data_IF_812600256144
#
_entry.id   IF_812600256144
#
_cell.length_a   1.000
_cell.length_b   1.000
_cell.length_c   1.000
_cell.angle_alpha   90.00
_cell.angle_beta   90.00
_cell.angle_gamma   90.00
#
_symmetry.space_group_name_H-M   'P 1'
#
loop_
_entity.id
_entity.type
_entity.pdbx_description
1 polymer ?
#
# COMPACT_ATOMS: atom_id res chain seq x y z
N UNK A 1 7.03 1.29 -36.61
CA UNK A 1 7.09 0.28 -34.95
C UNK A 1 8.81 1.66 -34.34
N UNK A 2 7.81 2.33 -33.72
CA UNK A 2 8.33 2.41 -33.05
C UNK A 2 9.02 1.96 -31.53
N UNK A 3 10.69 1.90 -31.10
CA UNK A 3 10.99 0.87 -30.86
C UNK A 3 10.38 1.95 -28.52
N UNK A 4 10.38 0.88 -28.34
CA UNK A 4 9.27 1.27 -26.68
C UNK A 4 11.10 1.95 -26.09
N UNK A 5 10.14 3.23 -25.39
CA UNK A 5 11.08 3.98 -24.70
C UNK A 5 11.85 3.22 -23.65
N UNK A 6 13.01 3.64 -23.59
CA UNK A 6 14.08 2.98 -22.85
C UNK A 6 13.23 2.97 -21.11
N UNK A 7 13.54 1.97 -20.54
CA UNK A 7 13.14 2.74 -19.13
C UNK A 7 13.75 3.69 -18.44
N UNK A 8 15.00 3.96 -18.86
CA UNK A 8 16.04 5.11 -18.10
C UNK A 8 15.43 6.48 -18.53
N UNK A 9 14.97 6.54 -19.71
CA UNK A 9 14.42 7.98 -20.34
C UNK A 9 13.14 7.81 -19.94
N UNK A 10 12.39 7.51 -19.10
CA UNK A 10 10.79 8.09 -18.16
C UNK A 10 11.56 8.50 -16.77
N UNK A 11 12.30 8.12 -16.47
CA UNK A 11 12.61 8.56 -15.07
C UNK A 11 13.26 9.74 -15.04
N UNK A 12 13.85 10.36 -16.19
CA UNK A 12 14.88 11.33 -16.29
C UNK A 12 13.55 12.35 -17.13
N UNK A 13 12.59 11.80 -17.57
CA UNK A 13 11.52 12.79 -18.55
C UNK A 13 10.65 13.52 -17.49
N UNK A 14 10.20 12.77 -16.01
CA UNK A 14 9.02 13.26 -15.53
C UNK A 14 9.55 14.43 -14.34
N UNK A 15 9.95 15.36 -14.86
CA UNK A 15 10.06 16.43 -13.67
C UNK A 15 9.19 16.38 -12.74
N UNK A 16 9.62 16.83 -11.36
CA UNK A 16 9.20 16.63 -9.81
C UNK A 16 8.15 17.85 -10.32
N UNK A 17 6.68 17.64 -9.52
CA UNK A 17 5.69 18.53 -9.52
C UNK A 17 6.16 19.92 -8.97
N UNK A 18 6.14 21.20 -9.78
CA UNK A 18 5.88 22.15 -8.73
C UNK A 18 5.14 22.77 -7.59
N UNK A 19 5.87 23.23 -7.21
CA UNK A 19 5.04 23.87 -5.80
C UNK A 19 3.11 24.07 -6.11
N UNK A 20 3.07 24.95 -7.48
CA UNK A 20 2.00 25.53 -7.74
C UNK A 20 0.90 24.34 -8.27
N UNK A 21 1.72 23.34 -9.14
CA UNK A 21 1.07 22.00 -9.65
C UNK A 21 0.44 21.32 -7.90
N UNK A 22 1.32 21.18 -6.96
CA UNK A 22 0.88 20.65 -5.58
C UNK A 22 -0.19 20.70 -4.71
N UNK A 23 0.00 22.42 -5.27
CA UNK A 23 -1.13 23.02 -4.38
C UNK A 23 -2.56 22.75 -4.73
N UNK A 24 -2.80 22.40 -6.38
CA UNK A 24 -3.75 21.95 -6.93
C UNK A 24 -4.30 20.84 -6.90
N UNK A 25 -2.69 19.93 -6.84
CA UNK A 25 -3.32 18.53 -7.11
C UNK A 25 -3.35 17.67 -5.94
N UNK A 26 -3.50 18.19 -4.71
CA UNK A 26 -3.48 17.85 -3.40
C UNK A 26 -4.58 18.33 -2.30
N UNK A 27 -5.01 18.03 -1.51
CA UNK A 27 -5.16 18.20 -0.31
C UNK A 27 -4.46 18.99 0.95
N UNK A 28 -4.91 20.05 1.01
CA UNK A 28 -4.09 21.00 2.08
C UNK A 28 -3.51 20.03 3.24
N UNK A 29 -2.65 20.34 3.41
CA UNK A 29 -2.30 19.55 4.79
C UNK A 29 -1.42 20.39 5.68
N UNK A 30 -1.91 20.84 6.74
CA UNK A 30 -1.49 21.49 7.66
C UNK A 30 0.16 20.79 8.44
N UNK A 31 1.29 21.23 8.57
CA UNK A 31 1.98 20.68 8.76
C UNK A 31 2.49 21.85 10.41
N UNK A 32 2.49 21.53 11.43
CA UNK A 32 3.24 21.80 12.67
C UNK A 32 4.77 22.56 12.64
N UNK A 33 4.86 23.79 12.90
CA UNK A 33 6.32 24.34 12.86
C UNK A 33 7.45 23.50 13.38
N UNK A 34 6.85 23.17 14.63
CA UNK A 34 7.81 22.37 15.89
C UNK A 34 7.09 21.26 15.65
N UNK A 35 8.16 20.00 16.39
CA UNK A 35 7.85 18.55 17.18
C UNK A 35 7.18 18.51 18.55
N UNK A 36 5.93 18.02 18.45
CA UNK A 36 5.13 17.80 19.48
C UNK A 36 5.90 16.99 21.26
N UNK A 37 5.64 17.36 22.18
CA UNK A 37 6.14 16.89 23.19
C UNK A 37 5.86 14.76 22.51
N UNK A 38 4.83 14.69 22.12
CA UNK A 38 4.33 13.19 21.91
C UNK A 38 4.95 12.80 20.41
N UNK A 39 5.52 13.50 19.49
CA UNK A 39 6.89 13.46 18.86
C UNK A 39 8.01 12.77 19.53
N UNK A 40 8.97 13.91 20.08
CA UNK A 40 9.79 13.55 20.73
C UNK A 40 9.42 12.11 21.62
N UNK A 41 8.85 11.44 23.02
CA UNK A 41 8.19 10.14 23.06
C UNK A 41 8.41 9.78 22.09
N UNK A 42 8.24 9.60 21.06
CA UNK A 42 7.92 8.07 20.12
C UNK A 42 9.25 7.84 20.16
N UNK A 43 10.36 9.34 19.47
CA UNK A 43 11.75 9.12 18.89
C UNK A 43 12.58 8.63 20.15
N UNK A 44 12.52 8.86 21.63
CA UNK A 44 13.06 8.62 22.78
C UNK A 44 12.72 7.06 23.13
N UNK A 45 11.45 6.88 23.42
CA UNK A 45 11.53 5.07 23.00
C UNK A 45 11.63 4.09 22.15
N UNK A 46 11.84 5.04 20.71
CA UNK A 46 12.88 4.07 19.85
C UNK A 46 14.14 3.80 19.85
N UNK A 47 14.93 4.74 20.34
CA UNK A 47 16.59 4.79 20.33
C UNK A 47 17.02 3.28 21.58
N UNK A 48 16.33 3.01 22.28
CA UNK A 48 17.31 1.51 23.21
C UNK A 48 16.99 0.50 22.25
N UNK A 49 15.94 0.75 21.50
CA UNK A 49 15.53 -0.52 20.35
C UNK A 49 16.16 -0.36 19.11
N UNK A 50 16.88 0.91 18.82
CA UNK A 50 17.84 0.26 17.79
C UNK A 50 18.62 -0.50 17.40
N UNK A 51 19.44 -0.98 18.45
CA UNK A 51 20.40 -2.30 18.35
C UNK A 51 20.05 -3.72 18.47
N UNK A 52 18.57 -3.84 18.91
CA UNK A 52 17.99 -4.90 18.84
C UNK A 52 17.22 -5.11 17.23
N UNK A 53 17.20 -3.76 16.68
CA UNK A 53 15.85 -3.69 14.94
C UNK A 53 17.32 -4.40 14.34
N UNK A 54 18.53 -3.81 14.40
CA UNK A 54 19.63 -4.51 13.51
C UNK A 54 20.15 -6.05 13.48
N UNK A 55 20.18 -6.32 14.87
CA UNK A 55 19.87 -7.74 15.00
C UNK A 55 18.74 -8.72 14.35
N UNK A 56 17.35 -8.00 14.42
CA UNK A 56 16.02 -8.58 13.99
C UNK A 56 16.44 -8.46 12.61
N UNK A 57 16.74 -6.87 11.98
CA UNK A 57 17.21 -7.29 10.40
C UNK A 57 17.94 -8.29 9.80
N UNK A 58 19.53 -8.57 10.63
CA UNK A 58 20.63 -9.24 9.17
C UNK A 58 19.95 -10.77 9.96
N UNK A 59 18.99 -11.11 11.05
CA UNK A 59 18.17 -12.30 11.14
C UNK A 59 16.87 -12.52 10.25
N UNK A 60 16.04 -11.98 9.83
CA UNK A 60 15.23 -11.88 8.80
C UNK A 60 15.61 -11.80 7.34
N UNK A 61 17.09 -10.56 7.10
CA UNK A 61 17.25 -11.40 6.38
C UNK A 61 18.06 -12.58 5.78
N UNK A 62 18.93 -13.10 6.45
CA UNK A 62 19.43 -14.58 6.37
C UNK A 62 18.25 -16.20 6.38
N UNK A 63 17.27 -15.68 7.34
CA UNK A 63 16.22 -16.55 7.33
C UNK A 63 15.41 -16.64 6.40
N UNK A 64 15.40 -15.42 5.46
CA UNK A 64 14.05 -15.11 4.33
C UNK A 64 14.89 -15.58 2.76
N UNK A 65 16.11 -15.52 3.35
CA UNK A 65 16.88 -15.82 1.61
C UNK A 65 16.06 -17.38 1.07
N UNK A 66 16.47 -18.41 1.64
CA UNK A 66 15.57 -19.93 0.93
C UNK A 66 14.55 -19.62 0.66
N UNK A 67 13.76 -18.95 1.31
CA UNK A 67 12.37 -19.34 0.54
C UNK A 67 11.50 -17.90 -0.32
N UNK A 68 12.93 -17.03 -0.19
CA UNK A 68 12.70 -16.30 -1.41
C UNK A 68 13.10 -16.49 -2.87
N UNK A 69 14.68 -17.17 -2.88
CA UNK A 69 15.05 -17.78 -3.46
C UNK A 69 13.82 -18.90 -4.47
N UNK A 70 13.42 -19.76 -3.62
CA UNK A 70 12.64 -20.68 -4.28
C UNK A 70 10.97 -19.89 -4.71
N UNK A 71 11.05 -18.54 -4.10
CA UNK A 71 9.38 -17.64 -4.66
C UNK A 71 9.86 -17.19 -6.00
N UNK A 72 11.42 -16.72 -6.31
CA UNK A 72 11.73 -16.27 -7.43
C UNK A 72 12.09 -17.19 -8.42
N UNK A 73 12.49 -18.71 -8.05
CA UNK A 73 12.16 -19.39 -9.23
C UNK A 73 10.80 -20.16 -9.66
N UNK A 74 9.89 -20.00 -8.32
CA UNK A 74 8.45 -20.15 -8.99
C UNK A 74 8.08 -19.40 -9.72
N UNK A 75 8.20 -17.89 -9.64
CA UNK A 75 8.18 -16.89 -10.62
C UNK A 75 8.66 -16.83 -11.46
N UNK A 76 9.96 -17.08 -11.76
CA UNK A 76 10.75 -17.30 -13.48
C UNK A 76 10.07 -18.72 -14.04
N UNK A 77 9.77 -19.54 -14.15
CA UNK A 77 8.92 -20.65 -14.53
C UNK A 77 7.54 -20.35 -14.93
N UNK A 78 6.81 -18.96 -14.68
CA UNK A 78 5.82 -18.55 -14.94
C UNK A 78 6.35 -17.80 -16.63
N UNK A 79 4.75 -17.78 -17.00
CA UNK A 79 4.57 -17.66 -18.59
C UNK A 79 4.98 -15.85 -18.18
N UNK A 80 5.03 -15.57 -19.45
CA UNK A 80 5.94 -13.86 -19.50
C UNK A 80 4.42 -13.03 -18.77
N UNK A 81 3.33 -13.02 -19.28
CA UNK A 81 2.43 -12.50 -19.05
C UNK A 81 1.58 -13.19 -18.05
N UNK A 82 1.29 -12.59 -16.69
CA UNK A 82 0.12 -13.77 -15.64
C UNK A 82 -0.67 -12.86 -15.67
N UNK A 83 -2.14 -13.09 -15.58
CA UNK A 83 -3.10 -11.97 -14.92
C UNK A 83 -3.34 -12.91 -13.49
N UNK A 84 -3.07 -13.76 -13.31
CA UNK A 84 -3.39 -14.62 -11.89
C UNK A 84 -2.17 -15.55 -11.59
N UNK A 85 -1.88 -16.32 -10.83
CA UNK A 85 -1.10 -17.61 -10.71
C UNK A 85 -2.00 -18.90 -10.78
N UNK A 86 -2.01 -19.79 -11.10
CA UNK A 86 -2.82 -20.86 -11.49
C UNK A 86 -2.28 -21.53 -10.04
N UNK A 87 -3.34 -21.74 -8.99
CA UNK A 87 -3.23 -22.51 -7.87
C UNK A 87 -3.69 -23.73 -7.96
N UNK A 88 -2.55 -24.77 -8.97
CA UNK A 88 -2.90 -26.19 -9.23
C UNK A 88 -1.82 -27.03 -7.74
N UNK A 89 -1.60 -28.28 -8.16
CA UNK A 89 -0.53 -29.25 -7.31
C UNK A 89 0.45 -28.73 -7.21
N UNK A 90 1.00 -28.55 -8.17
CA UNK A 90 2.53 -27.70 -8.13
C UNK A 90 2.74 -26.41 -7.12
N UNK A 91 1.74 -25.63 -7.45
CA UNK A 91 1.49 -24.25 -6.87
C UNK A 91 1.33 -24.18 -5.58
N UNK A 92 0.64 -25.55 -4.97
CA UNK A 92 0.33 -25.42 -3.36
C UNK A 92 1.72 -26.46 -2.92
N UNK A 93 2.19 -27.04 -3.59
CA UNK A 93 3.21 -28.01 -3.10
C UNK A 93 4.73 -26.83 -2.78
N UNK A 94 5.11 -25.52 -3.82
CA UNK A 94 5.94 -24.79 -3.52
C UNK A 94 5.71 -23.65 -2.74
N UNK A 95 4.20 -23.52 -2.47
CA UNK A 95 3.45 -22.96 -1.51
C UNK A 95 3.41 -23.65 0.27
N UNK A 96 3.51 -24.83 -0.15
CA UNK A 96 3.93 -25.31 1.34
C UNK A 96 5.16 -25.26 1.57
N UNK A 97 5.79 -25.88 0.68
CA UNK A 97 7.41 -25.77 1.23
C UNK A 97 7.81 -24.09 1.90
N UNK A 98 7.11 -23.33 0.79
CA UNK A 98 8.04 -21.83 0.76
C UNK A 98 7.48 -21.44 2.36
N UNK A 99 6.04 -22.28 2.82
CA UNK A 99 5.81 -21.68 4.16
C UNK A 99 6.77 -22.36 5.50
N UNK A 100 6.87 -23.58 5.10
CA UNK A 100 7.88 -24.20 6.30
C UNK A 100 9.19 -23.36 6.23
N UNK A 101 10.13 -23.22 5.47
CA UNK A 101 11.44 -22.32 5.19
C UNK A 101 11.32 -21.28 5.72
N UNK A 102 9.95 -20.51 5.57
CA UNK A 102 9.88 -18.95 5.64
C UNK A 102 9.01 -19.39 7.58
N UNK A 103 8.73 -20.37 7.99
CA UNK A 103 8.55 -20.12 9.35
C UNK A 103 9.22 -19.86 10.54
N UNK A 104 10.36 -20.02 10.47
CA UNK A 104 11.23 -19.13 11.01
C UNK A 104 11.36 -18.12 10.93
N UNK A 105 11.44 -17.06 9.95
CA UNK A 105 11.15 -15.80 9.88
C UNK A 105 10.13 -15.34 10.25
N UNK A 106 8.81 -15.95 10.40
CA UNK A 106 7.66 -15.36 10.66
C UNK A 106 7.76 -15.61 12.22
N UNK A 107 8.00 -16.39 12.38
CA UNK A 107 8.20 -16.59 13.70
C UNK A 107 8.85 -15.43 14.93
N UNK A 108 10.14 -15.20 14.25
CA UNK A 108 10.95 -14.23 14.48
C UNK A 108 10.23 -12.54 14.65
N UNK A 109 9.77 -12.25 13.15
CA UNK A 109 8.72 -11.23 12.84
C UNK A 109 7.46 -11.11 13.65
N UNK A 110 6.62 -12.02 13.95
CA UNK A 110 5.67 -11.95 15.22
C UNK A 110 5.96 -11.67 16.98
N UNK A 111 7.12 -12.12 17.05
CA UNK A 111 7.95 -12.35 18.58
C UNK A 111 7.92 -10.58 18.83
N UNK A 112 9.22 -10.51 17.55
CA UNK A 112 9.16 -8.74 17.40
C UNK A 112 8.63 -7.65 17.05
N UNK A 113 7.22 -8.11 16.92
CA UNK A 113 5.96 -6.44 16.99
C UNK A 113 5.64 -7.20 17.87
N UNK A 114 4.72 -8.58 18.83
CA UNK A 114 4.45 -8.38 20.00
C UNK A 114 5.72 -7.63 20.96
N UNK A 115 6.98 -7.57 21.17
CA UNK A 115 7.96 -6.83 21.66
C UNK A 115 7.83 -5.63 21.61
N UNK A 116 7.77 -5.03 20.33
CA UNK A 116 7.16 -3.83 19.74
C UNK A 116 6.21 -2.90 20.22
N UNK A 117 5.38 -3.90 20.60
CA UNK A 117 3.79 -3.51 20.99
C UNK A 117 4.19 -2.98 22.58
N UNK A 118 4.45 -4.35 22.99
CA UNK A 118 4.96 -3.92 24.47
C UNK A 118 5.48 -3.00 25.22
N UNK A 119 6.95 -2.96 24.52
CA UNK A 119 7.52 -1.20 25.00
C UNK A 119 7.05 -0.50 24.74
N UNK A 120 6.19 -0.19 23.59
CA UNK A 120 5.57 1.02 23.66
C UNK A 120 4.11 1.05 24.43
N UNK A 121 3.36 -0.01 24.81
CA UNK A 121 2.05 -0.06 25.33
C UNK A 121 3.14 -0.10 27.01
N UNK A 122 3.98 -0.49 27.44
CA UNK A 122 4.31 -0.31 29.02
C UNK A 122 4.71 1.38 29.13
N UNK A 123 5.62 1.73 28.25
CA UNK A 123 5.93 3.32 28.47
C UNK A 123 4.74 4.07 28.33
N UNK A 124 4.05 3.81 26.92
CA UNK A 124 2.49 4.91 26.86
C UNK A 124 1.73 4.85 27.48
N UNK A 125 1.66 3.64 27.85
CA UNK A 125 0.25 3.44 28.99
C UNK A 125 0.04 4.41 30.43
N UNK A 126 0.97 4.78 30.83
CA UNK A 126 1.00 5.60 32.21
C UNK A 126 0.63 6.94 31.35
N UNK A 127 1.29 7.64 30.84
CA UNK A 127 0.71 8.83 29.99
C UNK A 127 -0.76 8.55 28.97
N UNK A 128 -1.13 7.83 28.55
CA UNK A 128 -2.46 7.51 28.47
C UNK A 128 -3.48 7.26 29.52
N UNK A 129 -2.96 7.00 30.82
CA UNK A 129 -4.00 6.69 32.30
C UNK A 129 -4.02 8.25 32.26
N UNK A 130 -3.16 9.04 32.29
CA UNK A 130 -3.43 10.65 33.19
C UNK A 130 -3.96 11.17 31.74
N UNK A 131 -4.27 10.77 30.39
CA UNK A 131 -4.67 11.75 29.62
C UNK A 131 -5.91 10.72 28.92
N UNK A 132 -7.12 9.77 30.01
CA UNK A 132 -7.50 9.10 29.67
C UNK A 132 -9.21 9.22 28.74
N UNK A 133 -9.32 10.76 28.38
CA UNK A 133 -11.02 11.25 27.66
C UNK A 133 -9.85 10.70 26.41
N UNK A 134 -8.55 11.52 25.85
CA UNK A 134 -8.16 11.91 25.09
C UNK A 134 -7.54 10.15 24.60
N UNK A 135 -7.19 9.44 25.36
CA UNK A 135 -6.71 8.12 24.99
C UNK A 135 -8.28 7.31 24.30
N UNK A 136 -9.58 7.63 25.39
CA UNK A 136 -10.66 6.59 24.84
C UNK A 136 -11.48 7.38 23.75
N UNK A 137 -11.02 8.33 23.16
CA UNK A 137 -11.02 9.15 21.72
C UNK A 137 -10.27 8.52 20.74
N UNK A 138 -9.18 8.60 21.40
CA UNK A 138 -8.17 7.77 20.01
C UNK A 138 -8.64 6.39 20.08
N UNK A 139 -9.08 6.05 20.46
CA UNK A 139 -8.75 4.06 20.49
C UNK A 139 -10.71 4.02 20.01
N UNK A 140 -11.38 4.82 20.28
CA UNK A 140 -12.72 5.05 19.29
C UNK A 140 -12.50 5.41 18.30
N UNK A 141 -11.80 6.29 17.57
CA UNK A 141 -11.34 6.76 16.25
C UNK A 141 -10.69 5.44 15.52
N UNK A 142 -9.76 4.45 16.08
CA UNK A 142 -8.70 2.94 15.85
C UNK A 142 -10.21 1.62 15.74
N UNK A 143 -10.99 2.25 16.08
CA UNK A 143 -11.94 1.22 16.65
C UNK A 143 -12.55 0.27 14.97
N UNK A 144 -12.91 1.23 14.38
CA UNK A 144 -13.19 0.80 12.97
C UNK A 144 -12.11 -0.45 12.18
N UNK A 145 -10.76 -0.04 12.67
CA UNK A 145 -9.92 -0.22 12.18
C UNK A 145 -9.35 -1.67 12.91
N UNK A 146 -9.29 -1.71 14.07
CA UNK A 146 -9.48 -3.20 14.66
C UNK A 146 -10.08 -4.08 14.48
N UNK A 147 -10.55 -4.57 12.92
CA UNK A 147 -11.23 -6.14 13.09
C UNK A 147 -12.54 -5.60 12.49
N UNK A 148 -12.82 -4.90 12.31
CA UNK A 148 -14.15 -3.99 11.65
C UNK A 148 -14.32 -3.42 10.28
N UNK A 149 -13.23 -4.04 9.02
CA UNK A 149 -13.26 -3.42 8.37
C UNK A 149 -14.79 -2.33 7.83
N UNK A 150 -14.53 -1.37 7.23
CA UNK A 150 -15.49 -0.37 7.19
C UNK A 150 -16.95 0.18 8.25
N UNK A 151 -16.52 0.03 9.13
CA UNK A 151 -17.26 0.57 10.51
C UNK A 151 -16.93 1.93 10.58
N UNK A 152 -16.43 2.86 9.65
CA UNK A 152 -16.05 3.78 9.55
C UNK A 152 -16.95 5.32 10.48
N UNK A 153 -16.87 6.06 10.90
CA UNK A 153 -17.84 7.13 11.36
C UNK A 153 -18.52 8.37 10.39
N UNK A 154 -17.80 7.84 8.73
CA UNK A 154 -18.65 9.24 8.25
C UNK A 154 -18.65 8.08 7.10
N UNK A 155 -20.34 7.92 6.63
CA UNK A 155 -20.23 7.39 5.22
C UNK A 155 -21.53 6.09 5.53
N UNK A 156 -21.95 6.00 4.10
CA UNK A 156 -22.83 4.43 4.69
C UNK A 156 -21.90 3.22 3.95
N UNK A 157 -22.43 2.15 5.12
CA UNK A 157 -21.20 1.18 4.63
C UNK A 157 -21.34 0.17 3.09
N UNK A 158 -20.07 0.36 2.65
CA UNK A 158 -20.50 -0.82 1.27
C UNK A 158 -20.67 -1.70 1.37
N UNK A 159 -21.28 -2.88 0.12
CA UNK A 159 -21.39 -4.06 0.26
C UNK A 159 -19.78 -4.43 -0.19
N UNK A 160 -18.91 -3.84 -0.10
CA UNK A 160 -17.14 -4.68 -0.33
C UNK A 160 -16.80 -4.42 1.02
N UNK A 161 -17.46 -3.65 2.21
CA UNK A 161 -17.05 -3.53 3.51
C UNK A 161 -17.79 -4.33 4.35
N UNK A 162 -19.24 -4.90 4.04
CA UNK A 162 -19.88 -6.37 4.85
C UNK A 162 -19.55 -7.16 4.53
N UNK A 163 -18.89 -7.26 3.07
CA UNK A 163 -17.99 -8.93 2.82
C UNK A 163 -16.75 -8.52 3.47
N UNK A 164 -15.58 -7.46 3.58
CA UNK A 164 -14.64 -8.05 4.43
C UNK A 164 -14.70 -7.93 5.70
N UNK A 165 -15.94 -7.52 6.65
CA UNK A 165 -16.36 -8.17 7.72
C UNK A 165 -16.61 -9.26 7.84
N UNK A 166 -17.41 -9.51 7.37
CA UNK A 166 -18.07 -11.17 7.27
C UNK A 166 -16.74 -11.97 7.15
N UNK A 167 -16.00 -12.29 6.52
CA UNK A 167 -14.73 -12.85 6.10
C UNK A 167 -13.90 -12.38 7.00
N UNK A 168 -13.98 -10.98 7.57
CA UNK A 168 -12.72 -10.92 8.58
C UNK A 168 -11.78 -10.33 7.45
N UNK A 169 -10.45 -9.85 7.56
CA UNK A 169 -8.73 -9.52 7.53
C UNK A 169 -8.45 -10.13 8.01
N UNK A 170 -8.13 -11.41 7.22
CA UNK A 170 -7.02 -12.68 7.58
C UNK A 170 -6.44 -13.03 5.99
N UNK A 171 -5.56 -12.99 6.21
CA UNK A 171 -4.53 -13.72 4.51
C UNK A 171 -4.03 -14.83 4.75
N UNK A 172 -4.91 -15.60 3.92
CA UNK A 172 -3.90 -16.71 3.29
C UNK A 172 -2.40 -17.13 3.38
N UNK A 173 -1.66 -17.53 3.65
CA UNK A 173 -0.16 -17.36 3.55
C UNK A 173 0.13 -18.01 1.90
N UNK A 174 -1.13 -18.08 1.07
CA UNK A 174 -1.11 -18.71 0.04
C UNK A 174 -1.22 -17.14 -0.99
N UNK A 175 -2.21 -16.13 -0.32
CA UNK A 175 -1.99 -14.45 -0.77
C UNK A 175 -0.94 -13.58 -0.51
N UNK A 176 -0.21 -14.03 0.35
CA UNK A 176 1.46 -13.80 0.76
C UNK A 176 2.20 -14.20 -0.29
N UNK A 177 2.32 -15.35 -0.37
CA UNK A 177 3.22 -15.84 -1.56
C UNK A 177 3.00 -15.06 -2.76
N UNK A 178 1.92 -15.41 -3.39
CA UNK A 178 1.49 -14.71 -4.77
C UNK A 178 2.01 -12.97 -4.54
N UNK A 179 1.68 -12.06 -3.78
CA UNK A 179 1.92 -10.64 -3.62
C UNK A 179 3.24 -10.89 -3.90
N UNK A 180 4.39 -11.99 -2.92
CA UNK A 180 5.40 -11.66 -3.02
C UNK A 180 6.26 -11.79 -4.43
N UNK A 181 6.01 -13.36 -4.69
CA UNK A 181 5.98 -13.70 -6.10
C UNK A 181 5.47 -12.50 -7.27
N UNK A 182 4.96 -11.91 -7.50
CA UNK A 182 4.37 -10.36 -7.98
C UNK A 182 5.79 -9.57 -7.75
N UNK A 183 5.61 -9.48 -6.50
CA UNK A 183 6.75 -8.04 -6.54
C UNK A 183 8.19 -8.44 -6.78
N UNK A 184 8.68 -9.84 -6.55
CA UNK A 184 9.68 -10.44 -7.09
C UNK A 184 10.24 -10.21 -8.55
N UNK A 185 8.86 -10.50 -9.41
CA UNK A 185 8.84 -10.04 -10.98
C UNK A 185 9.44 -8.55 -10.92
N UNK A 186 8.55 -7.85 -10.62
CA UNK A 186 8.80 -6.34 -10.95
C UNK A 186 9.86 -5.93 -10.34
N UNK A 187 10.38 -6.15 -9.25
CA UNK A 187 11.45 -5.36 -8.87
C UNK A 187 12.74 -6.04 -8.14
N UNK A 188 12.52 -7.40 -8.77
CA UNK A 188 13.95 -8.49 -8.68
C UNK A 188 13.73 -8.88 -7.34
N UNK A 189 14.74 -10.07 -7.15
CA UNK A 189 15.32 -10.50 -5.87
C UNK A 189 15.82 -9.59 -4.70
N UNK A 190 16.83 -9.06 -5.62
CA UNK A 190 17.54 -7.98 -4.35
C UNK A 190 17.15 -6.91 -3.94
N UNK A 191 15.99 -6.25 -4.30
CA UNK A 191 14.96 -5.01 -3.50
C UNK A 191 14.44 -6.18 -2.57
N UNK A 192 13.51 -7.10 -2.75
CA UNK A 192 12.32 -7.60 -2.21
C UNK A 192 13.24 -7.76 -1.00
N UNK A 193 14.46 -8.55 -0.94
CA UNK A 193 15.41 -9.20 0.05
C UNK A 193 15.55 -8.49 1.55
N UNK A 194 15.79 -7.01 0.94
CA UNK A 194 15.89 -5.69 1.84
C UNK A 194 14.27 -5.39 2.27
N UNK A 195 13.86 -5.12 1.37
CA UNK A 195 12.45 -4.29 1.90
C UNK A 195 11.29 -5.51 3.05
N UNK A 196 11.40 -6.81 2.45
CA UNK A 196 10.29 -7.51 3.82
C UNK A 196 11.30 -6.95 4.85
N UNK A 197 12.70 -7.76 5.14
CA UNK A 197 13.26 -7.32 6.20
C UNK A 197 13.19 -5.99 7.27
N UNK A 198 13.05 -5.17 5.64
CA UNK A 198 12.84 -3.67 6.54
C UNK A 198 11.49 -3.54 6.97
N UNK A 199 10.86 -4.20 6.52
CA UNK A 199 9.42 -4.17 6.93
C UNK A 199 8.89 -5.12 8.23
N UNK A 200 9.47 -5.71 8.32
CA UNK A 200 9.17 -6.85 9.34
C UNK A 200 9.93 -5.90 10.79
N UNK A 201 11.17 -4.99 10.58
CA UNK A 201 11.55 -4.47 11.64
C UNK A 201 11.30 -2.78 11.83
N UNK A 202 10.94 -2.40 10.78
CA UNK A 202 10.95 -0.60 11.38
C UNK A 202 9.86 -0.40 10.91
N UNK A 203 8.74 -1.23 10.11
CA UNK A 203 6.89 -0.24 10.25
C UNK A 203 6.63 -0.77 11.57
N UNK A 204 6.84 -1.68 12.55
CA UNK A 204 6.22 -1.67 13.83
C UNK A 204 6.54 -0.62 14.38
N UNK A 205 8.04 -0.06 14.24
CA UNK A 205 8.34 0.97 15.57
C UNK A 205 7.15 2.19 14.55
N UNK A 206 7.21 2.24 13.56
CA UNK A 206 7.19 3.27 12.64
C UNK A 206 5.12 3.73 12.67
N UNK A 207 4.58 2.33 13.22
CA UNK A 207 3.10 2.22 13.32
C UNK A 207 2.75 2.87 14.83
N UNK A 208 3.87 3.02 15.77
CA UNK A 208 3.76 3.13 17.21
C UNK A 208 3.97 5.03 16.84
N UNK A 209 4.96 5.07 16.27
CA UNK A 209 4.85 6.88 16.01
C UNK A 209 4.19 7.67 15.17
N UNK A 210 3.10 7.02 14.43
CA UNK A 210 1.94 7.46 13.60
C UNK A 210 0.44 7.17 14.58
N UNK A 211 0.49 6.52 15.18
CA UNK A 211 -0.69 5.36 15.30
C UNK A 211 -1.12 5.34 16.98
N UNK A 212 -0.21 5.92 18.14
CA UNK A 212 -0.03 5.62 18.86
C UNK A 212 -1.31 6.33 20.22
N UNK A 213 -2.44 5.55 20.15
CA UNK A 213 -3.52 5.92 21.00
C UNK A 213 -3.33 6.72 22.22
N UNK A 214 -2.21 5.92 23.25
CA UNK A 214 -2.48 6.62 24.62
C UNK A 214 -1.26 8.33 24.69
N UNK A 215 -0.35 8.68 23.61
CA UNK A 215 -0.03 9.79 23.53
C UNK A 215 -0.51 10.72 22.21
N UNK A 216 -1.06 10.34 21.59
CA UNK A 216 -1.89 11.32 20.41
C UNK A 216 -3.15 10.94 21.18
N UNK A 217 -3.51 12.43 19.97
CA UNK A 217 -4.91 12.82 19.88
C UNK A 217 -5.37 12.55 18.37
N UNK A 218 -5.92 11.00 18.35
CA UNK A 218 -5.93 10.25 16.60
C UNK A 218 -7.61 10.85 16.56
N UNK A 219 -8.01 11.79 15.13
CA UNK A 219 -8.80 11.72 14.60
C UNK A 219 -8.56 11.22 13.34
N UNK A 220 -10.31 10.82 12.76
CA UNK A 220 -9.88 10.41 11.14
C UNK A 220 -9.38 11.88 10.27
N UNK A 221 -8.27 12.09 8.95
CA UNK A 221 -8.26 12.63 8.42
C UNK A 221 -8.32 12.45 7.28
N UNK A 222 -9.02 13.31 6.57
CA UNK A 222 -9.06 13.11 4.66
C UNK A 222 -7.95 13.83 4.03
N UNK A 223 -7.14 13.05 3.59
CA UNK A 223 -6.00 13.66 2.04
C UNK A 223 -6.57 12.98 0.57
N UNK A 224 -6.25 13.72 -0.42
CA UNK A 224 -6.52 13.02 -1.82
C UNK A 224 -5.47 13.46 -2.05
N UNK A 225 -5.25 13.24 -2.99
CA UNK A 225 -4.05 13.47 -4.29
C UNK A 225 -5.07 12.76 -5.66
N UNK A 226 -4.64 13.76 -6.35
CA UNK A 226 -5.02 13.61 -7.57
C UNK A 226 -4.04 13.66 -9.07
N UNK A 227 -4.30 12.98 -9.98
CA UNK A 227 -3.21 13.83 -11.24
C UNK A 227 -4.38 14.58 -11.92
N UNK A 228 -3.69 15.40 -12.53
CA UNK A 228 -4.49 15.74 -13.99
C UNK A 228 -4.92 14.66 -15.19
N UNK A 229 -6.19 15.64 -15.34
CA UNK A 229 -7.36 14.73 -16.59
C UNK A 229 -6.49 13.80 -17.22
N UNK A 230 -6.82 12.61 -17.83
CA UNK A 230 -6.13 11.74 -18.35
C UNK A 230 -6.48 11.86 -19.67
N UNK A 231 -5.84 12.12 -21.07
CA UNK A 231 -6.08 12.17 -22.53
C UNK A 231 -5.45 10.62 -22.66
N UNK A 232 -6.00 9.39 -23.09
CA UNK A 232 -5.41 8.02 -22.75
C UNK A 232 -5.39 7.84 -24.28
N UNK A 233 -6.34 8.40 -25.07
CA UNK A 233 -6.04 8.08 -26.62
C UNK A 233 -5.31 9.38 -27.78
N UNK A 234 -4.76 9.74 -26.76
CA UNK A 234 -4.66 11.55 -27.22
C UNK A 234 -5.57 11.87 -28.15
N UNK A 235 -6.56 12.35 -28.22
CA UNK A 235 -7.63 12.48 -28.80
C UNK A 235 -7.82 14.14 -28.90
N UNK A 236 -7.29 14.68 -27.71
CA UNK A 236 -7.92 16.05 -27.24
C UNK A 236 -8.71 15.75 -26.19
N UNK A 237 -10.00 15.30 -26.36
CA UNK A 237 -11.03 15.21 -25.85
C UNK A 237 -10.29 14.61 -24.22
N UNK A 238 -11.83 14.65 -23.46
CA UNK A 238 -12.06 13.77 -22.00
C UNK A 238 -13.09 13.14 -22.37
N UNK A 239 -13.17 11.63 -22.29
CA UNK A 239 -14.10 10.81 -22.71
C UNK A 239 -14.40 9.70 -22.04
N UNK A 240 -15.35 9.06 -22.18
CA UNK A 240 -16.30 7.21 -21.33
C UNK A 240 -14.69 6.76 -21.76
N UNK A 241 -14.51 6.34 -22.95
CA UNK A 241 -13.32 5.18 -23.33
C UNK A 241 -11.84 5.49 -22.96
N UNK A 242 -11.79 6.52 -22.76
CA UNK A 242 -10.24 7.31 -21.36
C UNK A 242 -10.53 6.54 -20.17
N UNK A 243 -11.61 7.33 -19.75
CA UNK A 243 -11.99 6.47 -18.17
C UNK A 243 -11.57 4.90 -18.18
N UNK A 244 -12.16 4.74 -19.13
CA UNK A 244 -12.46 2.93 -19.33
C UNK A 244 -11.01 2.07 -19.32
N UNK A 245 -10.13 3.05 -20.22
CA UNK A 245 -9.12 3.12 -20.64
C UNK A 245 -7.83 2.97 -19.73
N UNK A 246 -8.05 3.80 -19.07
CA UNK A 246 -7.58 4.34 -17.69
C UNK A 246 -7.45 3.11 -16.37
N UNK A 247 -8.68 2.62 -16.48
CA UNK A 247 -9.28 1.50 -15.49
C UNK A 247 -8.46 0.29 -15.83
N UNK A 248 -8.49 -0.25 -17.03
CA UNK A 248 -7.87 -1.47 -17.79
C UNK A 248 -6.80 -0.92 -17.43
N UNK A 249 -5.63 -0.22 -17.78
CA UNK A 249 -4.41 -0.14 -17.60
C UNK A 249 -4.10 -0.38 -15.90
N UNK A 250 -4.36 0.33 -15.04
CA UNK A 250 -4.42 0.51 -13.75
C UNK A 250 -4.52 -1.15 -13.19
N UNK A 251 -5.35 -1.56 -13.70
CA UNK A 251 -6.08 -2.76 -13.15
C UNK A 251 -4.82 -3.88 -13.72
N UNK A 252 -4.16 -3.70 -14.87
CA UNK A 252 -3.06 -4.71 -15.16
C UNK A 252 -1.62 -4.41 -14.90
N UNK A 253 -1.84 -3.24 -13.73
CA UNK A 253 -0.04 -2.94 -13.84
C UNK A 253 -0.15 -2.95 -12.32
N UNK A 254 -1.43 -2.74 -11.87
CA UNK A 254 -1.76 -2.96 -9.81
C UNK A 254 -2.11 -4.47 -10.03
N UNK A 255 -2.31 -5.09 -10.33
CA UNK A 255 -3.59 -6.57 -10.19
C UNK A 255 -2.30 -7.73 -10.78
N UNK A 256 -2.25 -7.46 -11.94
CA UNK A 256 -1.57 -8.65 -12.92
C UNK A 256 -0.47 -9.76 -11.99
N UNK A 257 -0.63 -10.94 -11.55
CA UNK A 257 0.85 -11.52 -10.93
C UNK A 257 2.00 -11.31 -12.10
N UNK A 258 2.06 -11.40 -13.59
CA UNK A 258 3.23 -10.95 -14.12
C UNK A 258 2.58 -9.80 -15.37
N UNK A 259 3.87 -8.40 -15.79
CA UNK A 259 3.32 -7.75 -16.72
C UNK A 259 4.28 -7.46 -17.84
N UNK A 260 5.23 -8.27 -17.74
CA UNK A 260 6.03 -8.39 -19.53
C UNK A 260 7.02 -7.05 -18.65
N UNK A 261 7.93 -8.16 -19.32
CA UNK A 261 9.35 -7.11 -18.73
C UNK A 261 10.13 -5.87 -19.11
N UNK A 262 9.43 -4.90 -20.02
CA UNK A 262 9.21 -3.75 -20.18
C UNK A 262 8.56 -3.14 -18.97
N UNK A 263 7.46 -3.16 -19.36
CA UNK A 263 6.60 -2.75 -18.33
C UNK A 263 6.74 -3.04 -16.52
N UNK A 264 7.47 -4.10 -16.62
CA UNK A 264 8.26 -4.79 -14.67
C UNK A 264 9.84 -3.43 -14.90
N UNK A 265 10.10 -3.35 -15.12
CA UNK A 265 11.52 -2.05 -15.56
C UNK A 265 10.60 -0.87 -15.26
N UNK A 266 10.22 -0.19 -16.43
CA UNK A 266 8.46 0.82 -16.44
C UNK A 266 8.31 1.10 -14.62
N UNK A 267 7.79 0.21 -14.32
CA UNK A 267 6.99 -0.24 -12.49
C UNK A 267 8.05 0.49 -11.58
N UNK A 268 9.20 -0.45 -11.49
CA UNK A 268 10.14 -0.69 -11.19
C UNK A 268 10.61 0.88 -10.78
N UNK A 269 10.78 1.47 -11.66
CA UNK A 269 11.26 2.92 -11.47
C UNK A 269 10.29 3.76 -11.13
N UNK A 270 9.38 3.27 -10.68
CA UNK A 270 8.16 4.25 -9.99
C UNK A 270 8.71 4.79 -8.77
N UNK A 271 8.22 5.93 -8.06
CA UNK A 271 8.86 6.05 -6.27
C UNK A 271 7.78 5.38 -5.49
N UNK A 272 6.86 4.62 -6.35
CA UNK A 272 6.00 3.98 -5.37
C UNK A 272 5.51 3.06 -6.48
N UNK A 273 5.02 1.29 -5.77
CA UNK A 273 4.10 0.65 -6.37
C UNK A 273 3.57 -0.22 -5.65
N UNK A 274 2.27 -0.46 -6.63
CA UNK A 274 1.64 -1.62 -5.49
C UNK A 274 1.33 -2.61 -6.06
N UNK A 275 1.32 -3.72 -5.73
CA UNK A 275 1.06 -4.84 -6.20
C UNK A 275 -0.51 -5.89 -5.40
N UNK A 276 -1.41 -5.69 -6.13
CA UNK A 276 -2.75 -6.38 -5.13
C UNK A 276 -3.09 -7.42 -6.44
N UNK A 277 -2.88 -8.53 -6.58
CA UNK A 277 -3.29 -9.62 -6.93
C UNK A 277 -4.49 -10.01 -7.12
N UNK A 278 -5.14 -10.73 -8.41
CA UNK A 278 -6.44 -10.73 -8.29
C UNK A 278 -6.83 -12.02 -7.44
N UNK A 279 -8.03 -11.67 -7.02
CA UNK A 279 -8.85 -12.69 -5.89
C UNK A 279 -8.52 -14.33 -6.90
N UNK A 280 -8.70 -15.36 -5.92
CA UNK A 280 -8.98 -16.22 -6.80
C UNK A 280 -9.83 -16.64 -7.12
N UNK A 281 -10.81 -17.54 -7.94
CA UNK A 281 -11.90 -17.49 -8.38
C UNK A 281 -12.62 -18.04 -7.91
N UNK A 282 -13.88 -17.50 -7.83
CA UNK A 282 -14.62 -17.81 -6.58
C UNK A 282 -14.77 -17.57 -5.05
N UNK A 283 -13.44 -16.80 -4.76
CA UNK A 283 -13.62 -15.95 -3.43
C UNK A 283 -14.35 -14.93 -3.49
N UNK A 284 -15.62 -15.02 -2.38
CA UNK A 284 -16.62 -13.94 -1.92
C UNK A 284 -16.09 -13.01 -1.95
N UNK A 285 -15.47 -13.33 -0.54
CA UNK A 285 -14.71 -11.82 0.50
C UNK A 285 -14.29 -10.92 -0.90
N UNK A 286 -13.71 -11.10 -1.85
CA UNK A 286 -12.65 -10.02 -2.85
C UNK A 286 -11.82 -9.44 -2.31
N UNK A 287 -11.26 -10.29 -1.43
CA UNK A 287 -9.47 -10.05 -0.17
C UNK A 287 -8.70 -10.65 -0.58
N UNK A 288 -7.91 -10.30 -0.77
CA UNK A 288 -6.22 -10.66 -0.63
C UNK A 288 -5.01 -9.81 -0.29
N UNK A 289 -4.00 -10.25 0.08
CA UNK A 289 -3.08 -9.07 0.55
C UNK A 289 -2.83 -8.55 -0.52
N UNK A 290 -2.31 -7.54 -0.38
CA UNK A 290 -1.66 -6.37 -1.30
C UNK A 290 -0.39 -5.91 -0.78
N UNK A 291 0.88 -5.80 -1.56
CA UNK A 291 2.42 -5.75 -1.16
C UNK A 291 2.58 -4.38 -1.85
N UNK A 292 2.52 -3.46 -0.89
CA UNK A 292 3.16 -1.75 -1.38
C UNK A 292 4.77 -1.73 -1.29
N UNK A 293 5.61 -1.21 -2.74
CA UNK A 293 6.76 -0.94 -2.27
C UNK A 293 6.85 0.37 -2.63
N UNK A 294 7.68 0.87 -1.38
CA UNK A 294 7.32 2.88 -1.60
C UNK A 294 8.81 2.85 -1.01
N UNK A 295 9.08 4.13 -0.85
CA UNK A 295 11.03 5.01 -0.24
C UNK A 295 11.52 4.37 -1.53
N UNK A 296 11.48 4.50 -2.99
CA UNK A 296 12.20 4.07 -3.69
C UNK A 296 12.65 3.00 -3.80
N UNK A 297 11.77 1.70 -3.38
CA UNK A 297 12.23 0.20 -3.14
C UNK A 297 12.86 0.23 -2.02
N UNK A 298 13.16 0.44 -1.17
CA UNK A 298 13.67 0.28 0.31
C UNK A 298 12.87 -0.37 1.22
N UNK A 299 11.14 -0.25 1.41
CA UNK A 299 10.49 -0.68 2.23
C UNK A 299 9.26 -1.32 1.78
N UNK A 300 8.86 -2.09 1.95
CA UNK A 300 7.62 -2.80 1.53
C UNK A 300 6.30 -2.82 2.87
N UNK A 301 5.39 -2.71 2.53
CA UNK A 301 4.27 -2.75 3.39
C UNK A 301 3.20 -3.62 2.71
N UNK A 302 2.33 -4.90 3.80
CA UNK A 302 1.78 -5.67 3.27
C UNK A 302 0.30 -5.01 3.92
N UNK A 303 -0.90 -5.09 2.90
CA UNK A 303 -2.06 -4.15 3.35
C UNK A 303 -3.41 -5.33 2.88
N UNK A 304 -3.82 -4.93 3.74
CA UNK A 304 -5.38 -5.89 3.11
C UNK A 304 -6.21 -5.00 2.01
N UNK A 305 -6.57 -5.93 1.44
CA UNK A 305 -6.51 -5.12 -0.43
C UNK A 305 -8.42 -5.90 -0.65
N UNK A 306 -9.29 -5.28 -1.22
CA UNK A 306 -10.32 -5.58 -1.97
C UNK A 306 -10.58 -5.49 -3.21
N UNK A 307 -10.99 -6.10 -4.32
CA UNK A 307 -11.19 -5.55 -5.63
C UNK A 307 -12.89 -5.13 -5.86
N UNK A 308 -13.24 -3.68 -5.42
CA UNK A 308 -14.41 -3.12 -5.56
C UNK A 308 -15.23 -3.55 -6.49
N UNK A 309 -14.84 -3.26 -7.69
CA UNK A 309 -15.37 -3.82 -9.38
C UNK A 309 -15.61 -5.01 -9.04
N UNK A 310 -15.41 -5.91 -8.40
CA UNK A 310 -15.48 -7.20 -8.41
C UNK A 310 -16.93 -7.43 -7.33
N UNK A 311 -17.66 -6.18 -6.58
CA UNK A 311 -18.27 -6.66 -5.77
C UNK A 311 -19.51 -5.77 -6.07
N UNK A 312 -20.93 -6.62 -6.43
CA UNK A 312 -22.27 -6.09 -7.10
C UNK A 312 -22.63 -5.33 -5.90
N UNK A 313 -23.14 -4.01 -7.02
CA UNK A 313 -23.61 -2.68 -6.33
C UNK A 313 -22.17 -1.92 -5.03
N UNK A 314 -21.27 -2.50 -5.11
CA UNK A 314 -19.97 -1.43 -4.45
C UNK A 314 -20.22 -0.01 -5.23
N UNK A 315 -19.88 0.46 -4.75
CA UNK A 315 -20.00 2.37 -5.14
C UNK A 315 -18.52 2.84 -4.36
N UNK A 316 -17.42 3.29 -4.88
CA UNK A 316 -16.59 4.06 -4.25
C UNK A 316 -17.01 5.28 -3.05
N UNK A 317 -16.50 5.48 -2.19
CA UNK A 317 -16.48 6.25 -1.05
C UNK A 317 -16.00 7.83 -1.84
N UNK A 318 -15.24 7.38 -2.70
CA UNK A 318 -14.82 9.26 -2.75
C UNK A 318 -15.95 9.53 -4.50
N UNK A 319 -16.70 11.05 -4.06
CA UNK A 319 -17.88 11.61 -5.16
C UNK A 319 -17.14 11.84 -6.17
N UNK A 320 -15.93 12.00 -6.52
CA UNK A 320 -15.25 12.25 -7.46
C UNK A 320 -15.27 11.20 -8.60
N UNK A 321 -15.33 10.14 -7.91
CA UNK A 321 -15.05 8.41 -8.59
C UNK A 321 -15.61 8.36 -9.96
N UNK A 322 -15.05 7.88 -11.06
CA UNK A 322 -16.12 6.92 -11.72
C UNK A 322 -16.03 5.56 -11.71
N UNK A 323 -14.72 5.20 -11.31
CA UNK A 323 -14.67 3.46 -11.12
C UNK A 323 -13.25 3.29 -9.77
N UNK A 324 -13.93 2.54 -9.16
CA UNK A 324 -13.03 1.86 -7.83
C UNK A 324 -11.98 1.04 -8.47
N UNK A 325 -10.68 1.12 -8.38
CA UNK A 325 -9.67 -0.40 -9.01
C UNK A 325 -9.56 -1.01 -7.34
N UNK A 326 -8.91 -0.51 -6.81
CA UNK A 326 -8.40 -1.49 -5.43
C UNK A 326 -9.10 -0.43 -3.62
N UNK A 327 -9.42 -1.18 -2.85
CA UNK A 327 -9.77 -0.78 -1.29
C UNK A 327 -8.85 -1.00 -0.77
N UNK A 328 -7.80 -0.52 -0.46
CA UNK A 328 -6.88 -0.68 0.66
C UNK A 328 -7.06 -0.65 2.05
N UNK A 329 -7.07 -1.75 3.41
CA UNK A 329 -7.72 -1.57 4.40
C UNK A 329 -6.89 -1.32 5.22
N UNK A 330 -6.26 -0.49 5.82
CA UNK A 330 -5.37 -0.14 7.09
C UNK A 330 -5.47 -0.46 8.27
N UNK A 331 -5.77 -1.61 8.39
CA UNK A 331 -5.50 -2.58 10.13
C UNK A 331 -5.20 -1.72 11.24
N UNK A 332 -5.65 -1.33 12.01
CA UNK A 332 -4.80 -1.11 13.67
C UNK A 332 -3.97 -2.36 13.87
N UNK A 333 -4.34 -2.96 14.27
CA UNK A 333 -3.85 -4.16 14.09
C UNK A 333 -2.29 -4.89 13.48
N UNK A 334 -2.26 -4.34 12.18
CA UNK A 334 -1.54 -4.78 11.06
C UNK A 334 -0.46 -4.43 11.81
N UNK A 335 0.87 -5.12 11.79
CA UNK A 335 2.15 -3.95 12.40
C UNK A 335 3.27 -4.26 11.24
N UNK A 336 2.49 -4.76 9.91
CA UNK A 336 2.93 -4.25 8.49
C UNK A 336 2.54 -3.23 7.65
N UNK A 337 2.10 -2.44 8.08
CA UNK A 337 1.79 -1.26 7.57
C UNK A 337 1.20 -0.13 8.51
N UNK A 338 2.09 0.83 8.48
CA UNK A 338 2.62 2.05 9.04
C UNK A 338 1.77 2.88 9.56
N UNK A 339 0.27 3.35 8.81
CA UNK A 339 -0.70 3.43 9.08
C UNK A 339 -2.29 3.13 9.42
N UNK A 340 -3.37 3.67 9.96
CA UNK A 340 -4.31 3.13 10.06
C UNK A 340 -5.61 4.01 9.64
N UNK A 341 -6.71 3.10 8.71
CA UNK A 341 -7.51 4.19 7.93
C UNK A 341 -8.08 3.35 7.06
N UNK A 342 -8.20 3.87 6.26
CA UNK A 342 -9.32 3.31 4.61
C UNK A 342 -8.56 4.61 3.51
N UNK A 343 -8.12 3.59 2.77
CA UNK A 343 -7.99 3.76 1.38
C UNK A 343 -8.74 3.52 -0.19
N UNK A 344 -8.31 4.11 -0.89
CA UNK A 344 -9.08 3.73 -2.29
C UNK A 344 -7.94 4.30 -3.46
N UNK A 345 -7.92 3.52 -4.45
CA UNK A 345 -7.51 4.01 -6.05
C UNK A 345 -8.58 3.95 -6.79
N UNK A 346 -8.96 4.81 -7.17
CA UNK A 346 -9.96 5.55 -8.37
C UNK A 346 -9.52 6.08 -9.38
N UNK A 347 -10.49 5.85 -10.64
CA UNK A 347 -10.16 7.13 -11.76
C UNK A 347 -11.68 7.72 -11.60
N UNK A 348 -11.43 8.51 -11.65
CA UNK A 348 -12.23 9.78 -11.64
C UNK A 348 -13.41 10.41 -12.90
N UNK A 349 -14.52 10.64 -12.88
CA UNK A 349 -15.28 11.51 -13.74
C UNK A 349 -14.65 12.16 -15.15
N UNK A 350 -13.68 12.49 -14.60
CA UNK A 350 -13.00 13.41 -15.46
C UNK A 350 -11.47 13.23 -15.95
N UNK A 351 -11.54 11.91 -16.22
CA UNK A 351 -10.70 10.93 -16.75
C UNK A 351 -9.20 10.88 -15.56
N UNK A 352 -8.97 11.59 -14.75
CA UNK A 352 -7.62 11.88 -13.40
C UNK A 352 -8.08 10.43 -12.81
N UNK A 353 -6.83 10.28 -11.98
CA UNK A 353 -6.63 8.87 -10.93
C UNK A 353 -7.16 9.98 -9.60
N UNK A 354 -7.71 9.04 -9.04
CA UNK A 354 -7.07 9.79 -7.15
C UNK A 354 -6.80 8.40 -6.31
N UNK A 355 -6.17 8.70 -5.33
CA UNK A 355 -5.73 7.95 -4.66
C UNK A 355 -6.65 8.20 -2.74
N UNK A 356 -7.74 8.99 -2.50
CA UNK A 356 -8.12 9.47 -1.13
C UNK A 356 -7.98 8.61 -0.35
N UNK A 357 -7.50 8.79 1.06
CA UNK A 357 -7.53 8.45 1.97
C UNK A 357 -7.75 9.17 3.38
N UNK A 358 -8.35 8.18 4.45
CA UNK A 358 -9.17 8.33 5.68
C UNK A 358 -8.61 7.86 6.70
N UNK A 359 -7.70 8.96 7.08
CA UNK A 359 -6.38 8.33 7.73
C UNK A 359 -6.36 8.82 9.39
N UNK A 360 -6.41 7.49 10.59
CA UNK A 360 -6.43 7.67 11.56
C UNK A 360 -5.14 8.49 11.97
N UNK A 361 -4.98 10.09 12.46
CA UNK A 361 -3.58 10.92 12.52
C UNK A 361 -3.88 11.94 13.60
N UNK A 362 -2.76 12.51 14.00
CA UNK A 362 -3.35 13.83 15.02
C UNK A 362 -2.79 14.85 14.20
N UNK A 363 -3.29 15.73 14.20
CA UNK A 363 -2.92 16.79 13.48
C UNK A 363 -2.02 17.79 13.91
N UNK A 364 -1.85 17.40 15.29
CA UNK A 364 -1.12 18.27 15.89
C UNK A 364 0.64 17.56 15.91
N UNK A 365 0.69 16.27 15.38
CA UNK A 365 1.93 15.69 15.16
C UNK A 365 2.36 16.35 14.16
N UNK A 366 3.89 17.22 14.29
CA UNK A 366 5.01 17.05 13.05
C UNK A 366 5.21 16.24 12.12
N UNK A 367 5.61 14.95 12.93
CA UNK A 367 5.88 13.91 12.36
C UNK A 367 4.49 12.65 11.75
N UNK A 368 3.61 12.86 12.02
CA UNK A 368 2.54 12.33 10.90
C UNK A 368 1.80 13.30 10.15
N UNK A 369 2.20 14.82 10.50
CA UNK A 369 1.46 15.42 9.01
C UNK A 369 2.78 15.69 8.14
N UNK A 370 3.56 15.28 8.31
CA UNK A 370 4.81 14.98 7.80
C UNK A 370 4.55 13.86 6.73
N UNK A 371 4.57 13.04 7.11
CA UNK A 371 4.54 11.81 6.18
C UNK A 371 2.95 11.54 6.00
N UNK A 372 1.99 12.12 5.80
CA UNK A 372 0.61 12.39 5.04
C UNK A 372 1.34 13.86 3.81
N UNK A 373 2.08 14.15 4.18
CA UNK A 373 2.31 15.61 3.02
C UNK A 373 3.46 14.66 2.35
N UNK A 374 4.18 13.96 2.42
CA UNK A 374 5.41 13.34 2.03
C UNK A 374 4.83 12.20 0.82
N UNK A 375 3.66 11.28 1.81
CA UNK A 375 2.57 10.50 0.83
C UNK A 375 2.19 11.10 -0.12
N UNK A 376 1.39 12.47 0.09
CA UNK A 376 0.77 13.01 -0.87
C UNK A 376 1.63 13.27 -2.04
N UNK A 377 3.01 13.99 -2.00
CA UNK A 377 3.48 14.09 -3.00
C UNK A 377 3.99 12.81 -3.58
N UNK A 378 4.31 12.18 -3.06
CA UNK A 378 4.50 10.61 -3.39
C UNK A 378 3.32 10.22 -4.83
N UNK A 379 2.13 10.34 -4.28
CA UNK A 379 1.60 9.99 -5.19
C UNK A 379 0.70 10.64 -6.32
N UNK A 380 1.15 12.16 -5.90
CA UNK A 380 0.61 13.30 -7.32
C UNK A 380 2.15 12.75 -8.55
N UNK A 381 3.51 12.27 -8.31
CA UNK A 381 4.54 11.98 -8.56
C UNK A 381 4.45 10.73 -9.16
N UNK A 382 3.92 10.09 -8.45
CA UNK A 382 3.07 8.70 -9.22
C UNK A 382 2.28 8.87 -10.45
N UNK A 383 1.10 9.88 -10.28
CA UNK A 383 -0.06 9.75 -11.24
C UNK A 383 0.56 10.66 -12.22
N UNK A 384 1.36 11.60 -12.70
CA UNK A 384 2.17 12.16 -13.22
C UNK A 384 3.16 10.76 -14.02
N UNK A 385 3.75 9.93 -13.13
CA UNK A 385 4.35 8.83 -13.88
C UNK A 385 2.98 7.59 -14.65
N UNK A 386 2.86 7.41 -14.22
CA UNK A 386 1.03 7.19 -15.03
C UNK A 386 0.44 7.19 -15.95
N UNK A 387 0.50 9.12 -15.98
CA UNK A 387 0.26 9.74 -17.38
C UNK A 387 0.86 9.67 -18.80
N UNK A 388 2.53 9.44 -17.99
CA UNK A 388 3.39 9.94 -19.11
C UNK A 388 3.43 8.19 -19.82
N UNK A 389 2.86 6.94 -19.44
CA UNK A 389 3.28 5.66 -19.62
C UNK A 389 1.94 5.89 -19.96
N UNK A 390 0.77 6.17 -20.03
CA UNK A 390 -0.34 5.55 -20.99
C UNK A 390 0.20 6.70 -22.35
N UNK A 391 0.35 7.98 -22.23
CA UNK A 391 1.29 8.69 -23.49
C UNK A 391 2.19 8.04 -24.57
N UNK A 392 3.15 7.17 -23.61
CA UNK A 392 3.92 6.54 -24.25
C UNK A 392 3.63 5.14 -24.53
N UNK A 393 2.75 4.10 -24.58
CA UNK A 393 2.31 3.09 -24.44
C UNK A 393 1.79 3.08 -26.41
N UNK A 394 1.94 2.44 -27.41
CA UNK A 394 1.42 1.91 -28.23
C UNK A 394 0.23 1.54 -28.22
N UNK A 395 -0.21 0.62 -27.44
CA UNK A 395 -1.54 -0.16 -27.47
C UNK A 395 -2.63 0.89 -26.77
N UNK A 396 -2.66 1.87 -26.31
CA UNK A 396 -3.03 2.58 -26.56
C UNK A 396 -3.37 4.12 -27.25
N UNK A 397 -2.69 3.94 -28.22
CA UNK A 397 -2.42 5.02 -29.37
C UNK A 397 -3.71 4.53 -30.74
N UNK A 398 -3.71 3.27 -30.71
CA UNK A 398 -3.20 2.57 -32.34
C UNK A 398 -5.03 2.05 -32.20
N UNK A 399 -5.58 2.13 -31.19
CA UNK A 399 -7.92 2.57 -31.33
C UNK A 399 -8.48 3.67 -31.36
N UNK A 400 -8.48 4.04 -32.60
CA UNK A 400 -9.72 5.23 -32.75
C UNK A 400 -10.57 4.91 -32.76
#
# INVERSE_FOLDING_TARGET
MTTPATPLKMREKVAPPTEEEMKKLMTHVDVPERLSCADWFGFVVIVPLAPFTVVVLVATMLLSLAPLVLTALFQYFQPGIVRAFERGAGFWAICALVMVLSTPSMVLAVVWAVVVNLVFFIFSAPVGLFRWQSTAQSLRTLWPYMGRPGDSSVGLRSPADKLAEKHGCMWSFADIFCAIAGAVHRQGISEVMIAVPLMVTIIPLYKWLLCNPFIYTLKEVYINQRSEPLDVDGDGNSNLKDQYLAFLAMRRLVCNAKIGDINAHIVDAWPFTGHHQFPPPGRESKTVAGLQMGMGGYCTLISHTTHPYDVEGHKPRSESAAHGVIVVRLQAWNPWYQLAGYVEVNVRKDNGVEHPMWLCADPSSKTHMNSCLSINKLFVTLGKCFAAYLREQPEFQDNP
#
